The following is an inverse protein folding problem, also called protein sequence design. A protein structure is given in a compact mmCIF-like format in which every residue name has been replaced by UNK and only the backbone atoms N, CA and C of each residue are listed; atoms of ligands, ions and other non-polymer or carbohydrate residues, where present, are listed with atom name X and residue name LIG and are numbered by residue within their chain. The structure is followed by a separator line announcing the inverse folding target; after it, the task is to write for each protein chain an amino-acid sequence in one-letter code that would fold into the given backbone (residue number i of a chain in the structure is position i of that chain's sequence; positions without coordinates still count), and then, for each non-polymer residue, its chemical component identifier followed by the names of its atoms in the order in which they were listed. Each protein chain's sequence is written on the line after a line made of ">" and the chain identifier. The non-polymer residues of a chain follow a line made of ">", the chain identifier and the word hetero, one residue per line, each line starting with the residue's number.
data_IF_834306244347
#
_entry.id   IF_834306244347
#
_cell.length_a   1.000
_cell.length_b   1.000
_cell.length_c   1.000
_cell.angle_alpha   90.00
_cell.angle_beta   90.00
_cell.angle_gamma   90.00
#
_symmetry.space_group_name_H-M   'P 1'
#
loop_
_entity.id
_entity.type
_entity.pdbx_description
1 polymer ?
#
# COMPACT_ATOMS: atom_id res chain seq x y z
N UNK A 1 -51.04 -26.48 10.58
CA UNK A 1 -49.99 -27.26 9.90
C UNK A 1 -48.56 -26.04 9.59
N UNK A 2 -47.61 -26.66 10.45
CA UNK A 2 -46.36 -25.69 10.38
C UNK A 2 -45.68 -26.39 8.90
N UNK A 3 -45.44 -25.52 8.32
CA UNK A 3 -44.20 -25.81 7.05
C UNK A 3 -42.94 -25.96 7.62
N UNK A 4 -42.38 -26.85 6.90
CA UNK A 4 -40.82 -27.34 7.37
C UNK A 4 -39.85 -25.98 7.20
N UNK A 5 -38.73 -25.70 7.92
CA UNK A 5 -38.05 -24.53 7.90
C UNK A 5 -37.27 -25.14 6.56
N UNK A 6 -37.00 -24.03 5.52
CA UNK A 6 -35.48 -24.90 4.67
C UNK A 6 -34.18 -25.43 4.90
N UNK A 7 -34.00 -26.37 4.59
CA UNK A 7 -33.32 -27.29 4.90
C UNK A 7 -31.69 -26.61 4.58
N UNK A 8 -30.87 -26.61 5.49
CA UNK A 8 -29.13 -25.81 5.56
C UNK A 8 -29.09 -26.79 4.53
N UNK A 9 -28.19 -26.48 3.50
CA UNK A 9 -27.42 -27.32 2.76
C UNK A 9 -26.54 -28.28 3.29
N UNK A 10 -27.15 -28.88 3.27
CA UNK A 10 -25.56 -30.31 3.40
C UNK A 10 -24.53 -30.70 2.56
N UNK A 11 -24.39 -29.60 1.61
CA UNK A 11 -23.24 -29.29 0.37
C UNK A 11 -22.04 -28.67 1.38
N UNK A 12 -22.39 -27.89 2.35
CA UNK A 12 -21.22 -26.87 2.98
C UNK A 12 -20.57 -27.86 4.00
N UNK A 13 -20.76 -29.01 4.19
CA UNK A 13 -19.89 -29.70 5.34
C UNK A 13 -18.95 -30.16 4.48
N UNK A 14 -19.19 -30.52 3.61
CA UNK A 14 -17.95 -31.34 3.09
C UNK A 14 -16.32 -30.05 2.53
N UNK A 15 -15.20 -30.57 3.23
CA UNK A 15 -14.09 -29.54 2.78
C UNK A 15 -13.41 -29.65 1.16
N UNK A 16 -13.73 -28.35 0.80
CA UNK A 16 -13.48 -28.49 -0.57
C UNK A 16 -12.12 -29.19 -0.92
N UNK A 17 -11.76 -29.45 -2.53
CA UNK A 17 -11.06 -30.61 -2.86
C UNK A 17 -9.42 -29.53 -2.64
N UNK A 18 -8.60 -30.47 -2.84
CA UNK A 18 -6.74 -29.53 -2.34
C UNK A 18 -6.44 -29.37 -3.56
N UNK A 19 -6.37 -27.88 -3.17
CA UNK A 19 -5.90 -26.83 -4.60
C UNK A 19 -4.13 -27.01 -5.12
N UNK A 20 -4.42 -27.73 -6.40
CA UNK A 20 -3.04 -27.70 -6.88
C UNK A 20 -2.03 -26.24 -6.76
N UNK A 21 -1.26 -26.45 -6.98
CA UNK A 21 -0.15 -25.44 -7.38
C UNK A 21 -0.60 -23.93 -8.32
N UNK A 22 -0.56 -25.12 -9.88
CA UNK A 22 -1.35 -24.38 -10.59
C UNK A 22 -2.88 -23.60 -11.14
N UNK A 23 -3.86 -24.51 -10.03
CA UNK A 23 -4.74 -23.80 -9.80
C UNK A 23 -4.74 -22.93 -8.94
N UNK A 24 -3.50 -22.35 -7.76
CA UNK A 24 -3.56 -21.57 -6.80
C UNK A 24 -2.88 -20.39 -7.76
N UNK A 25 -1.80 -20.46 -8.94
CA UNK A 25 -1.16 -19.80 -9.23
C UNK A 25 -1.87 -18.85 -10.30
N UNK A 26 -3.32 -19.99 -11.16
CA UNK A 26 -4.20 -18.85 -11.87
C UNK A 26 -5.01 -18.00 -10.94
N UNK A 27 -5.59 -18.67 -10.03
CA UNK A 27 -5.87 -17.46 -8.99
C UNK A 27 -5.43 -16.14 -8.52
N UNK A 28 -3.82 -16.35 -8.16
CA UNK A 28 -3.31 -15.34 -7.63
C UNK A 28 -2.74 -14.55 -9.10
N UNK A 29 -2.61 -14.93 -10.27
CA UNK A 29 -2.57 -14.22 -11.15
C UNK A 29 -3.38 -13.15 -11.46
N UNK A 30 -4.68 -14.13 -11.73
CA UNK A 30 -6.26 -13.11 -11.61
C UNK A 30 -6.53 -12.23 -10.58
N UNK A 31 -5.64 -12.22 -9.93
CA UNK A 31 -6.07 -11.52 -8.53
C UNK A 31 -5.38 -10.31 -8.57
N UNK A 32 -3.82 -10.51 -9.08
CA UNK A 32 -3.46 -9.12 -9.72
C UNK A 32 -3.76 -8.52 -10.56
N UNK A 33 -4.49 -9.08 -11.81
CA UNK A 33 -5.05 -8.08 -12.23
C UNK A 33 -6.92 -7.36 -12.11
N UNK A 34 -7.01 -7.98 -11.04
CA UNK A 34 -8.42 -7.29 -10.56
C UNK A 34 -8.63 -6.58 -9.15
N UNK A 35 -7.23 -6.24 -8.50
CA UNK A 35 -7.25 -6.07 -7.38
C UNK A 35 -7.03 -4.42 -6.95
N UNK A 36 -8.27 -3.98 -7.18
CA UNK A 36 -8.37 -2.41 -7.19
C UNK A 36 -8.84 -2.06 -5.85
N UNK A 37 -8.70 -0.44 -5.88
CA UNK A 37 -9.62 -0.27 -4.34
C UNK A 37 -8.92 -0.36 -3.49
N UNK A 38 -7.95 0.34 -3.67
CA UNK A 38 -6.47 0.13 -2.30
C UNK A 38 -6.61 -1.21 -0.97
N UNK A 39 -5.46 -0.77 -0.29
CA UNK A 39 -5.96 -2.29 1.02
C UNK A 39 -7.22 -2.75 0.93
N UNK A 40 -7.77 -2.00 1.78
CA UNK A 40 -9.37 -2.15 2.04
C UNK A 40 -9.80 -3.09 0.72
N UNK A 41 -10.10 -2.50 -0.40
CA UNK A 41 -10.53 -3.44 -1.43
C UNK A 41 -10.12 -4.49 -1.78
N UNK A 42 -8.76 -4.42 -1.44
CA UNK A 42 -8.10 -5.89 -1.97
C UNK A 42 -7.81 -6.74 -1.41
N UNK A 43 -8.57 -6.36 0.25
CA UNK A 43 -8.60 -7.53 1.11
C UNK A 43 -10.12 -8.26 1.32
N UNK A 44 -11.13 -6.78 0.99
CA UNK A 44 -11.70 -7.54 0.73
C UNK A 44 -12.77 -8.45 -0.36
N UNK A 45 -11.83 -8.19 -1.40
CA UNK A 45 -11.61 -8.95 -2.49
C UNK A 45 -10.79 -10.52 -2.27
N UNK A 46 -9.97 -10.70 -1.65
CA UNK A 46 -9.05 -11.48 -1.34
C UNK A 46 -10.32 -12.20 -0.12
N UNK A 47 -10.84 -11.56 0.89
CA UNK A 47 -11.86 -11.98 1.60
C UNK A 47 -13.07 -13.08 0.77
N UNK A 48 -13.78 -12.28 -0.25
CA UNK A 48 -14.96 -12.64 -0.94
C UNK A 48 -14.40 -14.44 -1.58
N UNK A 49 -13.18 -14.21 -2.25
CA UNK A 49 -12.80 -14.93 -2.85
C UNK A 49 -11.81 -16.84 -1.93
N UNK A 50 -11.67 -16.26 -1.27
CA UNK A 50 -10.65 -17.14 -0.44
C UNK A 50 -11.42 -17.87 0.65
N UNK A 51 -12.65 -16.73 1.23
CA UNK A 51 -13.18 -17.79 2.38
C UNK A 51 -14.59 -17.77 2.27
N UNK A 52 -15.46 -16.89 1.48
CA UNK A 52 -16.58 -16.84 1.20
C UNK A 52 -16.88 -18.04 0.00
N UNK A 53 -16.48 -17.69 -1.13
CA UNK A 53 -16.68 -18.49 -2.05
C UNK A 53 -15.87 -19.79 -2.59
N UNK A 54 -14.40 -19.73 -2.16
CA UNK A 54 -13.34 -20.70 -2.33
C UNK A 54 -13.59 -21.89 -1.34
N UNK A 55 -13.52 -21.10 -0.10
CA UNK A 55 -13.54 -21.54 1.39
C UNK A 55 -12.21 -22.42 1.21
N UNK A 56 -10.69 -21.78 0.81
CA UNK A 56 -9.51 -22.06 1.20
C UNK A 56 -8.86 -22.18 2.55
N UNK A 57 -9.59 -21.23 3.16
CA UNK A 57 -9.24 -20.71 4.55
C UNK A 57 -10.76 -20.56 5.46
N UNK A 58 -10.17 -21.01 6.83
CA UNK A 58 -11.87 -20.25 7.68
C UNK A 58 -11.34 -18.81 8.11
N UNK A 59 -12.41 -18.66 8.02
CA UNK A 59 -12.60 -17.10 8.77
C UNK A 59 -11.47 -16.79 10.10
N UNK A 60 -11.70 -17.28 10.61
CA UNK A 60 -10.27 -17.11 11.92
C UNK A 60 -8.92 -17.54 11.08
N UNK A 61 -8.73 -18.32 10.57
CA UNK A 61 -7.53 -18.32 9.87
C UNK A 61 -6.96 -17.42 9.11
N UNK A 62 -8.00 -16.53 8.19
CA UNK A 62 -8.03 -15.82 7.23
C UNK A 62 -7.65 -14.28 8.23
N UNK A 63 -8.56 -14.06 9.22
CA UNK A 63 -8.32 -12.64 10.23
C UNK A 63 -7.34 -12.81 11.48
N UNK A 64 -6.56 -13.98 11.59
CA UNK A 64 -5.10 -14.13 12.10
C UNK A 64 -4.36 -13.73 11.31
N UNK A 65 -4.01 -14.30 9.91
CA UNK A 65 -3.16 -14.01 8.64
C UNK A 65 -3.57 -12.34 8.35
N UNK A 66 -4.18 -11.68 8.17
CA UNK A 66 -4.45 -10.74 8.27
C UNK A 66 -4.00 -9.74 9.46
N UNK A 67 -4.70 -10.20 10.82
CA UNK A 67 -3.53 -8.76 12.20
C UNK A 67 -2.27 -8.97 12.25
N UNK A 68 -1.76 -10.22 11.86
CA UNK A 68 -0.54 -10.55 11.41
C UNK A 68 0.33 -9.19 10.60
N UNK A 69 -0.18 -9.22 9.41
CA UNK A 69 -0.03 -8.30 8.26
C UNK A 69 -0.02 -7.06 8.36
N UNK A 70 -0.54 -6.73 9.35
CA UNK A 70 -1.52 -5.12 9.75
C UNK A 70 -0.54 -4.67 10.93
N UNK A 71 0.84 -6.01 11.60
CA UNK A 71 1.45 -5.82 12.31
C UNK A 71 3.14 -5.05 11.79
N UNK A 72 3.01 -5.87 10.80
CA UNK A 72 4.24 -5.60 9.83
C UNK A 72 4.64 -4.43 8.61
N UNK A 73 5.53 -3.56 8.97
CA UNK A 73 5.95 -2.59 8.03
C UNK A 73 5.96 -3.07 6.60
N UNK A 74 4.72 -2.56 5.45
CA UNK A 74 5.18 -2.92 4.44
C UNK A 74 3.69 -3.05 3.66
N UNK A 75 3.25 -3.24 2.51
CA UNK A 75 1.87 -3.49 1.57
C UNK A 75 0.97 -4.58 2.23
N UNK A 76 0.05 -4.37 3.43
CA UNK A 76 -0.42 -5.65 4.15
C UNK A 76 -1.40 -6.42 2.87
N UNK A 77 -2.03 -5.73 2.17
CA UNK A 77 -2.81 -6.79 0.89
C UNK A 77 -1.96 -7.91 0.05
N UNK A 78 -0.81 -7.46 -0.20
CA UNK A 78 0.52 -8.10 -0.59
C UNK A 78 1.56 -8.90 0.43
N UNK A 79 1.85 -8.86 1.48
CA UNK A 79 1.79 -9.43 2.77
C UNK A 79 1.12 -10.56 2.84
N UNK A 80 -0.49 -10.26 3.00
CA UNK A 80 -1.60 -11.16 3.67
C UNK A 80 -1.65 -11.96 1.91
N UNK A 81 -1.52 -11.83 0.70
CA UNK A 81 -1.46 -12.24 -0.10
C UNK A 81 -0.36 -13.76 -0.15
N UNK A 82 1.27 -13.11 0.20
CA UNK A 82 2.31 -14.46 0.22
C UNK A 82 2.13 -15.17 1.30
N UNK A 83 1.37 -14.68 2.76
CA UNK A 83 1.21 -15.17 3.37
C UNK A 83 0.27 -16.68 3.05
N UNK A 84 -0.91 -16.60 2.68
CA UNK A 84 -1.74 -17.82 2.38
C UNK A 84 -1.18 -18.25 1.30
N UNK A 85 -0.51 -17.45 0.26
CA UNK A 85 0.33 -18.78 -0.51
C UNK A 85 1.37 -19.36 0.19
N UNK A 86 2.07 -19.23 0.75
CA UNK A 86 3.01 -19.74 1.95
C UNK A 86 2.28 -20.96 2.48
N UNK A 87 1.47 -20.17 3.02
CA UNK A 87 0.39 -21.26 4.28
C UNK A 87 -0.26 -22.90 3.02
N UNK A 88 -1.02 -22.64 2.13
CA UNK A 88 -1.04 -23.54 1.13
C UNK A 88 0.24 -24.45 0.52
N UNK A 89 1.11 -22.96 -0.07
CA UNK A 89 1.76 -24.35 -1.34
C UNK A 89 3.71 -23.95 -0.95
N UNK A 90 3.76 -23.84 0.52
CA UNK A 90 5.20 -23.60 1.25
C UNK A 90 5.80 -22.67 0.52
N UNK A 91 7.04 -21.84 0.76
CA UNK A 91 8.01 -20.90 0.32
C UNK A 91 7.51 -20.42 -1.08
N UNK A 92 7.38 -21.58 -2.00
CA UNK A 92 7.18 -20.97 -3.67
C UNK A 92 6.09 -20.74 -3.83
N UNK A 93 5.04 -21.26 -3.13
CA UNK A 93 3.51 -20.25 -2.83
C UNK A 93 3.31 -19.03 -2.78
N UNK A 94 4.00 -18.76 -1.31
CA UNK A 94 4.47 -17.41 -0.78
C UNK A 94 5.22 -16.75 -2.06
N UNK A 95 6.42 -16.85 -2.38
CA UNK A 95 6.88 -16.09 -3.52
C UNK A 95 5.69 -15.91 -4.63
N UNK A 96 5.31 -16.88 -5.06
CA UNK A 96 4.47 -16.78 -6.52
C UNK A 96 3.38 -15.67 -6.29
N UNK A 97 2.16 -16.51 -5.09
CA UNK A 97 0.93 -15.07 -4.66
C UNK A 97 1.86 -13.55 -4.86
N UNK A 98 2.54 -13.44 -3.87
CA UNK A 98 3.31 -12.02 -3.40
C UNK A 98 3.66 -11.58 -4.88
N UNK A 99 4.49 -12.34 -5.46
CA UNK A 99 5.04 -11.63 -7.20
C UNK A 99 3.79 -11.36 -8.43
N UNK A 100 3.25 -12.31 -8.33
CA UNK A 100 1.97 -12.00 -9.20
C UNK A 100 0.80 -11.37 -8.79
N UNK A 101 0.76 -10.65 -7.39
CA UNK A 101 0.22 -9.61 -7.01
C UNK A 101 0.58 -8.38 -7.39
N UNK A 102 1.91 -8.05 -7.24
CA UNK A 102 2.57 -6.79 -7.69
C UNK A 102 3.14 -6.91 -9.15
N UNK A 103 3.26 -8.06 -10.36
CA UNK A 103 3.73 -7.51 -11.21
C UNK A 103 3.03 -6.98 -12.16
N UNK A 104 1.58 -7.20 -12.59
CA UNK A 104 0.88 -6.62 -13.60
C UNK A 104 0.59 -5.16 -13.45
N UNK A 105 0.70 -4.56 -12.04
CA UNK A 105 1.08 -2.99 -11.66
C UNK A 105 1.95 -2.55 -12.33
N UNK A 106 3.09 -3.64 -11.98
CA UNK A 106 4.89 -2.70 -12.41
C UNK A 106 4.63 -3.12 -13.88
N UNK A 107 4.17 -3.80 -14.48
CA UNK A 107 4.27 -3.50 -16.38
C UNK A 107 3.52 -2.35 -16.67
N UNK A 108 2.36 -2.28 -16.11
CA UNK A 108 0.81 -1.30 -15.98
C UNK A 108 1.84 -0.19 -15.88
N UNK A 109 2.48 0.24 -14.66
CA UNK A 109 2.71 1.59 -14.42
C UNK A 109 4.15 1.81 -14.93
N UNK A 110 5.05 0.75 -15.57
CA UNK A 110 6.13 1.18 -16.51
C UNK A 110 5.77 1.68 -17.98
N UNK A 111 4.37 0.99 -18.24
CA UNK A 111 3.85 1.31 -19.68
C UNK A 111 3.26 2.89 -19.52
N UNK A 112 2.17 3.07 -18.26
CA UNK A 112 1.38 4.05 -18.49
C UNK A 112 2.36 5.51 -17.86
N UNK A 113 3.65 5.36 -16.87
CA UNK A 113 4.93 6.19 -16.83
C UNK A 113 5.28 6.66 -18.39
N UNK A 114 5.77 5.79 -19.30
CA UNK A 114 6.34 6.00 -20.46
C UNK A 114 5.04 7.10 -21.14
N UNK A 115 3.62 6.47 -21.44
CA UNK A 115 2.81 7.54 -22.07
C UNK A 115 2.86 8.13 -21.76
N UNK A 116 2.45 8.66 -20.33
CA UNK A 116 2.64 10.00 -19.52
C UNK A 116 3.64 11.08 -19.87
N UNK A 117 5.07 10.60 -20.14
CA UNK A 117 6.23 11.47 -20.37
C UNK A 117 6.48 11.81 -21.79
N UNK A 118 6.21 10.66 -22.63
CA UNK A 118 5.55 10.79 -23.75
C UNK A 118 4.75 11.72 -24.79
N UNK A 119 3.80 11.39 -24.11
CA UNK A 119 2.41 11.75 -24.60
C UNK A 119 1.61 13.04 -23.42
N UNK A 120 2.42 13.45 -22.52
CA UNK A 120 1.76 14.38 -21.71
C UNK A 120 0.95 15.64 -21.80
N UNK A 121 2.10 16.05 -23.29
CA UNK A 121 1.61 17.54 -23.85
C UNK A 121 0.42 17.39 -24.75
N UNK A 122 -0.01 16.49 -24.70
CA UNK A 122 -0.95 15.94 -25.70
C UNK A 122 -2.01 17.09 -25.17
N UNK A 123 -3.07 17.58 -26.18
CA UNK A 123 -4.19 18.20 -25.01
C UNK A 123 -4.98 16.92 -24.60
N UNK A 124 -5.31 15.94 -24.74
CA UNK A 124 -6.39 15.26 -24.13
C UNK A 124 -5.68 14.52 -23.10
N UNK A 125 -4.35 14.12 -22.95
CA UNK A 125 -3.67 13.40 -21.78
C UNK A 125 -3.73 14.65 -21.18
N UNK A 126 -3.05 15.81 -21.30
CA UNK A 126 -3.06 17.45 -20.04
C UNK A 126 -4.74 17.30 -19.65
N UNK A 127 -5.59 17.18 -20.23
CA UNK A 127 -6.21 17.59 -19.87
C UNK A 127 -7.21 16.30 -18.84
N UNK A 128 -6.81 15.19 -19.23
CA UNK A 128 -6.74 14.30 -18.76
C UNK A 128 -6.39 14.24 -17.10
N UNK A 129 -5.33 14.48 -16.97
CA UNK A 129 -4.40 14.87 -16.18
C UNK A 129 -4.96 16.02 -15.00
N UNK A 130 -5.30 17.12 -15.45
CA UNK A 130 -6.04 18.87 -15.49
C UNK A 130 -7.19 18.14 -14.54
N UNK A 131 -8.05 17.08 -15.00
CA UNK A 131 -9.52 16.77 -13.96
C UNK A 131 -9.33 15.81 -12.90
N UNK A 132 -8.02 15.07 -12.92
CA UNK A 132 -7.62 13.84 -11.99
C UNK A 132 -6.70 14.54 -10.98
N UNK A 133 -6.08 15.46 -10.98
CA UNK A 133 -5.92 15.78 -10.26
C UNK A 133 -5.99 16.50 -8.50
N UNK A 134 -7.28 17.01 -8.96
CA UNK A 134 -7.96 17.81 -8.05
C UNK A 134 -8.87 16.34 -7.28
N UNK A 135 -9.17 15.39 -7.76
CA UNK A 135 -9.63 13.83 -7.06
C UNK A 135 -8.95 13.29 -6.51
N UNK A 136 -7.56 13.30 -6.84
CA UNK A 136 -6.57 12.47 -6.01
C UNK A 136 -6.17 13.56 -4.91
N UNK A 137 -6.33 14.59 -4.85
CA UNK A 137 -6.39 15.73 -3.65
C UNK A 137 -7.62 15.02 -2.68
N UNK A 138 -8.98 15.15 -3.27
CA UNK A 138 -10.20 14.55 -2.51
C UNK A 138 -9.86 13.12 -1.88
N UNK A 139 -9.18 12.37 -2.53
CA UNK A 139 -9.07 10.96 -2.12
C UNK A 139 -7.67 11.07 -0.99
N UNK A 140 -6.82 11.76 -1.08
CA UNK A 140 -6.17 12.01 0.11
C UNK A 140 -6.51 12.39 1.29
N UNK A 141 -7.86 13.31 1.42
CA UNK A 141 -8.29 13.76 2.59
C UNK A 141 -9.05 12.97 3.00
N UNK A 142 -10.07 11.89 1.76
CA UNK A 142 -10.77 10.51 2.14
C UNK A 142 -9.88 10.05 2.74
N UNK A 143 -8.76 9.34 2.90
CA UNK A 143 -7.81 8.77 3.27
C UNK A 143 -7.36 9.18 4.63
N UNK A 144 -6.94 10.52 4.90
CA UNK A 144 -6.69 11.10 5.63
C UNK A 144 -7.67 10.70 7.20
N UNK A 145 -9.46 11.28 6.61
CA UNK A 145 -10.61 10.65 6.93
C UNK A 145 -10.80 9.58 7.84
N UNK A 146 -10.29 8.41 7.19
CA UNK A 146 -11.10 7.20 7.21
C UNK A 146 -10.04 6.61 7.90
N UNK A 147 -8.53 6.59 7.84
CA UNK A 147 -7.37 6.54 9.04
C UNK A 147 -7.49 6.79 10.34
N UNK A 148 -7.84 8.58 10.31
CA UNK A 148 -8.10 9.21 11.48
C UNK A 148 -9.57 8.42 12.04
N UNK A 149 -10.34 8.34 11.56
CA UNK A 149 -11.64 7.81 12.03
C UNK A 149 -11.81 6.15 13.28
N UNK A 150 -10.66 5.92 12.40
CA UNK A 150 -10.67 4.57 13.09
C UNK A 150 -9.00 4.31 14.31
N UNK A 151 -8.31 5.76 13.63
CA UNK A 151 -6.85 5.71 14.74
C UNK A 151 -6.83 6.86 15.78
N UNK A 152 -7.86 7.57 15.72
CA UNK A 152 -8.16 8.87 16.87
C UNK A 152 -9.11 8.57 17.57
N UNK A 153 -8.44 7.45 18.56
CA UNK A 153 -9.86 7.42 19.38
C UNK A 153 -10.06 8.22 21.21
N UNK A 154 -9.12 8.99 21.30
CA UNK A 154 -8.91 9.29 22.62
C UNK A 154 -8.26 10.81 22.22
N UNK A 155 -8.08 11.62 22.72
CA UNK A 155 -7.37 12.69 22.90
C UNK A 155 -5.83 13.00 22.90
N UNK A 156 -5.64 11.84 23.55
CA UNK A 156 -3.83 11.91 23.46
C UNK A 156 -3.15 11.72 22.23
N UNK A 157 -3.76 10.38 21.33
CA UNK A 157 -3.99 10.29 20.21
C UNK A 157 -4.17 11.15 18.77
N UNK A 158 -5.41 11.88 18.96
CA UNK A 158 -5.12 13.14 18.21
C UNK A 158 -4.54 14.07 18.74
N UNK A 159 -3.67 14.56 20.10
CA UNK A 159 -2.46 15.19 20.51
C UNK A 159 -1.32 14.75 19.65
N UNK A 160 -1.26 13.81 19.36
CA UNK A 160 0.29 12.85 18.53
C UNK A 160 -0.17 13.70 17.14
N UNK A 161 -1.29 13.49 16.39
CA UNK A 161 -1.82 13.59 15.51
C UNK A 161 -1.46 15.01 14.70
N UNK A 162 -2.23 15.76 16.30
CA UNK A 162 -1.93 17.36 15.53
C UNK A 162 -0.18 18.02 15.89
N UNK A 163 0.69 17.24 16.78
CA UNK A 163 2.37 17.38 17.00
C UNK A 163 2.78 16.94 15.56
N UNK A 164 2.03 15.78 15.31
CA UNK A 164 2.92 15.08 14.00
C UNK A 164 2.57 16.30 12.81
N UNK A 165 1.64 16.61 12.92
CA UNK A 165 1.20 17.57 11.72
C UNK A 165 1.86 18.84 11.49
N UNK A 166 2.23 19.78 13.42
CA UNK A 166 2.75 20.87 13.22
C UNK A 166 4.86 20.17 13.04
N UNK A 167 5.26 19.26 13.64
CA UNK A 167 6.21 19.01 13.41
C UNK A 167 7.03 18.49 12.02
N UNK A 168 5.86 18.02 10.81
CA UNK A 168 6.34 18.17 9.46
C UNK A 168 6.17 19.45 8.54
N UNK A 169 4.99 19.99 8.66
CA UNK A 169 4.39 21.54 8.34
C UNK A 169 5.29 23.12 8.42
N UNK A 170 5.25 22.71 10.16
CA UNK A 170 5.45 24.04 10.60
C UNK A 170 7.39 23.93 10.71
N UNK A 171 7.60 22.58 11.35
CA UNK A 171 9.91 22.84 11.23
C UNK A 171 10.06 22.12 10.77
N UNK A 172 9.59 21.25 9.19
CA UNK A 172 10.46 20.11 8.46
C UNK A 172 10.87 19.07 8.95
N UNK A 173 10.59 18.42 9.91
CA UNK A 173 10.81 17.43 11.01
C UNK A 173 11.01 15.94 9.47
N UNK A 174 11.92 15.62 9.74
CA UNK A 174 12.24 14.46 8.57
C UNK A 174 11.53 12.80 9.08
N UNK A 175 10.55 12.54 8.09
CA UNK A 175 9.10 11.27 8.70
C UNK A 175 9.80 10.36 9.24
N UNK A 176 11.08 9.59 9.31
CA UNK A 176 11.39 8.87 9.73
C UNK A 176 11.40 9.20 11.53
N UNK A 177 12.09 10.75 12.09
CA UNK A 177 12.02 10.92 13.14
C UNK A 177 10.80 10.80 14.00
N UNK A 178 9.84 11.49 13.35
CA UNK A 178 8.16 11.37 13.78
C UNK A 178 7.83 9.84 14.20
N UNK A 179 8.01 9.12 13.09
CA UNK A 179 7.42 7.93 13.44
C UNK A 179 8.53 7.00 14.50
N UNK A 180 9.78 7.19 14.77
CA UNK A 180 10.34 7.07 15.66
C UNK A 180 9.89 7.57 16.82
N UNK A 181 9.86 9.01 17.15
CA UNK A 181 8.93 9.32 18.19
C UNK A 181 7.77 8.92 18.27
N UNK A 182 6.93 8.63 17.57
CA UNK A 182 5.67 8.24 17.68
C UNK A 182 5.70 6.29 18.59
N UNK A 183 6.84 6.10 17.73
CA UNK A 183 6.86 4.33 18.57
C UNK A 183 7.43 4.30 19.89
N UNK A 184 8.10 5.48 19.85
CA UNK A 184 8.92 5.70 21.96
C UNK A 184 7.63 6.16 22.89
N UNK A 185 6.92 6.69 22.44
CA UNK A 185 5.44 7.43 23.16
C UNK A 185 4.45 6.37 23.17
N UNK A 186 3.98 5.77 21.91
CA UNK A 186 3.44 4.65 22.13
C UNK A 186 4.00 3.20 23.52
N UNK A 187 5.14 3.15 22.88
CA UNK A 187 5.89 2.42 23.78
C UNK A 187 5.89 2.78 25.37
N UNK A 188 6.43 3.62 25.53
CA UNK A 188 6.66 4.53 26.97
C UNK A 188 4.79 4.42 27.51
N UNK A 189 3.90 5.29 26.78
CA UNK A 189 2.62 5.39 27.33
C UNK A 189 1.89 4.07 27.00
N UNK A 190 2.14 2.97 26.19
CA UNK A 190 1.54 1.66 26.41
C UNK A 190 2.16 0.91 27.77
N UNK A 191 3.48 1.08 28.53
CA UNK A 191 3.32 0.68 29.62
C UNK A 191 2.73 1.41 31.06
N UNK A 192 2.65 2.78 31.18
CA UNK A 192 2.23 3.26 31.37
C UNK A 192 0.93 4.12 32.16
N UNK A 193 0.21 3.77 30.43
CA UNK A 193 -1.48 4.53 30.40
C UNK A 193 -1.85 3.26 29.07
N UNK A 194 -1.85 1.55 29.59
CA UNK A 194 -2.21 1.02 28.40
C UNK A 194 -3.81 1.55 27.97
N UNK A 195 -4.62 1.81 28.55
CA UNK A 195 -5.95 2.39 28.01
C UNK A 195 -6.16 2.95 27.10
N UNK A 196 -4.68 4.00 26.35
CA UNK A 196 -5.26 4.90 26.04
C UNK A 196 -4.21 4.42 24.26
N UNK A 197 -3.53 3.46 24.37
CA UNK A 197 -2.96 2.76 23.39
C UNK A 197 -3.55 1.24 22.86
N UNK A 198 -4.75 1.00 23.56
CA UNK A 198 -5.52 -0.44 23.46
C UNK A 198 -5.72 0.05 22.09
N UNK A 199 -5.44 -0.90 21.13
CA UNK A 199 -6.32 -1.20 20.15
C UNK A 199 -7.57 -1.25 19.80
N UNK A 200 -8.36 -0.37 19.69
CA UNK A 200 -9.47 -0.84 19.31
C UNK A 200 -9.87 -1.65 18.22
N UNK A 201 -9.90 -3.09 18.46
CA UNK A 201 -10.37 -3.77 17.51
C UNK A 201 -9.67 -4.36 16.22
N UNK A 202 -8.43 -5.77 16.88
CA UNK A 202 -8.37 -6.36 15.22
C UNK A 202 -9.64 -6.70 14.97
N UNK A 203 -10.09 -7.30 13.99
CA UNK A 203 -11.19 -7.57 13.55
C UNK A 203 -11.12 -8.44 14.43
N UNK A 204 -12.57 -8.15 14.99
CA UNK A 204 -12.97 -9.17 16.42
C UNK A 204 -13.83 -10.51 14.84
N UNK A 205 -13.23 -11.86 15.34
CA UNK A 205 -13.76 -12.87 14.49
C UNK A 205 -15.32 -12.73 14.15
N UNK A 206 -15.52 -12.66 13.15
CA UNK A 206 -17.26 -12.39 12.93
C UNK A 206 -17.79 -13.81 13.22
N UNK A 207 -18.66 -13.97 13.96
CA UNK A 207 -19.25 -15.70 13.80
C UNK A 207 -19.89 -16.31 12.78
N UNK A 208 -19.34 -15.29 11.96
CA UNK A 208 -20.01 -15.73 10.57
C UNK A 208 -19.39 -17.51 9.83
N UNK A 209 -19.95 -18.34 9.83
CA UNK A 209 -19.68 -19.52 9.26
C UNK A 209 -20.47 -19.82 7.48
N UNK A 210 -18.91 -19.50 7.09
CA UNK A 210 -18.92 -19.81 5.92
C UNK A 210 -19.11 -21.75 5.56
N UNK A 211 -18.68 -22.26 6.27
CA UNK A 211 -19.14 -24.05 6.24
C UNK A 211 -17.35 -24.44 6.31
N UNK A 212 -17.29 -25.66 5.64
CA UNK A 212 -15.56 -26.08 6.54
C UNK A 212 -14.82 -25.76 5.45
N UNK A 213 -13.80 -25.24 5.44
CA UNK A 213 -12.84 -25.06 4.77
C UNK A 213 -11.53 -25.81 4.40
N UNK A 214 -10.97 -25.79 3.50
CA UNK A 214 -9.39 -26.40 3.45
C UNK A 214 -8.44 -26.41 3.99
N UNK A 215 -8.27 -25.23 4.82
CA UNK A 215 -7.74 -24.70 5.81
C UNK A 215 -8.07 -24.26 7.41
N UNK A 216 -8.58 -25.14 8.15
CA UNK A 216 -9.99 -24.84 9.06
C UNK A 216 -9.29 -24.32 10.53
N UNK A 217 -10.00 -23.95 11.17
CA UNK A 217 -9.22 -23.95 13.10
C UNK A 217 -8.86 -25.02 13.24
N UNK A 218 -9.00 -26.32 13.26
CA UNK A 218 -8.86 -27.27 13.71
C UNK A 218 -7.83 -28.24 12.91
N UNK A 219 -7.26 -27.58 11.27
CA UNK A 219 -6.23 -27.89 10.72
C UNK A 219 -4.72 -27.89 11.47
N UNK A 220 -4.37 -28.83 11.69
CA UNK A 220 -3.00 -29.05 12.33
C UNK A 220 -1.90 -27.84 11.56
N UNK A 221 -1.38 -27.45 12.41
CA UNK A 221 -0.19 -26.88 11.32
C UNK A 221 0.70 -27.47 10.44
N UNK A 222 0.61 -26.91 9.36
CA UNK A 222 1.49 -27.53 8.37
C UNK A 222 2.88 -27.87 8.68
N UNK A 223 3.72 -29.07 8.58
CA UNK A 223 4.65 -29.30 9.08
C UNK A 223 6.17 -27.81 8.64
N UNK A 224 5.48 -27.59 7.58
CA UNK A 224 6.30 -26.02 6.96
C UNK A 224 5.87 -24.89 7.65
N UNK A 225 5.02 -24.52 9.00
CA UNK A 225 4.76 -23.72 9.42
C UNK A 225 5.07 -24.14 10.77
N UNK A 226 5.48 -24.89 11.21
CA UNK A 226 6.20 -25.02 12.10
C UNK A 226 7.47 -24.22 12.70
N UNK A 227 7.79 -23.67 13.51
CA UNK A 227 8.99 -22.56 13.78
C UNK A 227 10.41 -23.29 13.63
N UNK A 228 11.25 -23.23 13.19
CA UNK A 228 12.79 -23.36 13.24
C UNK A 228 13.64 -22.68 12.75
N UNK A 229 14.51 -22.22 13.95
CA UNK A 229 15.59 -21.30 13.88
C UNK A 229 16.15 -21.52 12.53
N UNK A 230 16.50 -22.89 12.06
CA UNK A 230 17.69 -23.13 11.28
C UNK A 230 16.54 -22.20 9.50
N UNK A 231 15.71 -22.63 9.59
CA UNK A 231 14.59 -22.07 8.53
C UNK A 231 14.88 -20.72 8.43
N UNK A 232 14.78 -19.83 9.52
CA UNK A 232 14.51 -18.35 9.76
C UNK A 232 15.63 -17.80 9.72
N UNK A 233 17.00 -18.74 9.89
CA UNK A 233 18.21 -18.00 9.63
C UNK A 233 18.49 -18.41 8.18
N UNK A 234 17.99 -19.29 7.63
CA UNK A 234 17.55 -18.78 5.90
C UNK A 234 17.48 -18.00 5.05
N UNK A 235 16.07 -18.04 5.34
CA UNK A 235 14.82 -16.92 4.84
C UNK A 235 16.11 -15.51 5.00
N UNK A 236 16.11 -14.89 6.59
CA UNK A 236 17.08 -14.17 6.74
C UNK A 236 18.29 -13.66 6.02
N UNK A 237 19.14 -14.81 5.95
CA UNK A 237 20.36 -14.64 4.93
C UNK A 237 19.75 -14.72 3.39
N UNK A 238 18.98 -15.38 2.94
CA UNK A 238 19.16 -14.96 1.49
C UNK A 238 18.29 -13.73 1.28
N UNK A 239 17.33 -13.50 2.27
CA UNK A 239 16.75 -12.43 1.96
C UNK A 239 17.85 -11.03 2.11
N UNK A 240 18.82 -11.31 2.99
CA UNK A 240 20.03 -10.46 3.14
C UNK A 240 20.93 -10.43 1.61
N UNK A 241 21.30 -11.56 1.05
CA UNK A 241 21.89 -11.87 -0.11
C UNK A 241 21.35 -10.82 -1.01
N UNK A 242 19.70 -11.27 -1.38
CA UNK A 242 19.03 -10.82 -2.25
C UNK A 242 19.04 -9.30 -2.62
N UNK A 243 19.03 -8.59 -0.87
CA UNK A 243 19.28 -7.32 -1.19
C UNK A 243 20.81 -6.97 -1.15
N UNK A 244 21.59 -7.31 -0.35
CA UNK A 244 23.02 -7.00 -0.61
C UNK A 244 23.81 -7.30 -2.12
N UNK A 245 23.47 -7.78 -2.80
CA UNK A 245 24.18 -8.31 -4.03
C UNK A 245 24.08 -7.09 -4.78
N UNK A 246 22.74 -6.93 -4.98
CA UNK A 246 22.09 -5.46 -6.67
C UNK A 246 22.33 -3.97 -5.60
N UNK A 247 22.38 -3.93 -4.69
CA UNK A 247 22.92 -3.04 -3.55
C UNK A 247 24.13 -2.59 -3.79
N UNK A 248 24.82 -3.87 -3.37
CA UNK A 248 26.58 -3.85 -3.52
C UNK A 248 27.17 -3.90 -5.36
N UNK A 249 26.17 -4.22 -5.79
CA UNK A 249 26.68 -4.08 -7.29
C UNK A 249 26.17 -2.93 -7.60
N UNK A 250 25.13 -2.19 -7.34
CA UNK A 250 25.08 -0.77 -7.40
C UNK A 250 25.97 0.10 -7.03
N UNK A 251 26.63 0.10 -5.70
CA UNK A 251 27.50 0.98 -4.63
C UNK A 251 28.86 0.69 -5.82
N UNK A 252 29.25 -0.23 -6.13
CA UNK A 252 30.72 -0.55 -6.53
C UNK A 252 30.91 -0.59 -8.15
N UNK A 253 29.48 0.10 -8.84
CA UNK A 253 29.90 0.37 -10.08
C UNK A 253 29.83 1.66 -10.30
N UNK A 254 28.56 2.04 -9.81
CA UNK A 254 28.00 3.55 -9.77
C UNK A 254 28.24 4.32 -8.64
N UNK A 255 29.06 3.76 -7.87
CA UNK A 255 28.98 4.63 -6.28
C UNK A 255 27.67 5.14 -5.78
N UNK A 256 27.50 6.29 -4.52
CA UNK A 256 26.71 6.24 -3.13
C UNK A 256 25.71 7.63 -4.05
N UNK A 257 26.19 8.16 -4.88
CA UNK A 257 26.06 9.23 -5.05
C UNK A 257 24.69 8.93 -6.25
N UNK A 258 24.58 7.92 -7.00
CA UNK A 258 24.58 7.49 -8.06
C UNK A 258 22.77 7.66 -7.93
N UNK A 259 21.83 7.44 -9.11
CA UNK A 259 20.52 7.99 -8.99
C UNK A 259 19.84 6.29 -8.64
N UNK A 260 20.28 5.10 -9.01
CA UNK A 260 19.30 4.16 -9.04
C UNK A 260 19.94 3.12 -7.26
N UNK A 261 21.52 3.82 -7.05
CA UNK A 261 22.09 3.49 -5.64
C UNK A 261 21.05 4.61 -4.65
N UNK A 262 20.80 5.36 -5.16
CA UNK A 262 20.12 6.32 -4.13
C UNK A 262 18.50 5.84 -3.92
N UNK A 263 17.96 5.84 -4.43
CA UNK A 263 16.74 5.17 -5.07
C UNK A 263 16.47 3.96 -3.97
N UNK A 264 17.47 2.51 -4.90
CA UNK A 264 17.24 1.15 -4.33
C UNK A 264 17.44 1.40 -2.56
N UNK A 265 18.57 2.40 -2.01
CA UNK A 265 18.51 2.65 -0.54
C UNK A 265 17.25 3.37 0.48
N UNK A 266 17.05 4.58 -0.63
CA UNK A 266 15.72 5.49 -0.37
C UNK A 266 14.30 3.84 0.02
N UNK A 267 14.37 3.66 -0.93
CA UNK A 267 13.19 2.78 -0.95
C UNK A 267 13.09 1.51 -0.04
N UNK A 268 14.15 0.86 0.18
CA UNK A 268 14.94 -0.32 1.37
C UNK A 268 13.91 0.76 2.91
N UNK A 269 14.68 1.78 3.12
CA UNK A 269 14.07 2.58 4.12
C UNK A 269 12.68 3.06 4.29
N UNK A 270 12.11 2.86 3.04
CA UNK A 270 10.77 3.82 2.76
C UNK A 270 9.53 2.25 2.72
N UNK A 271 10.15 0.93 2.39
CA UNK A 271 9.47 0.12 3.28
C UNK A 271 9.42 -0.23 4.65
N UNK A 272 10.76 -0.30 5.21
CA UNK A 272 10.73 -0.70 6.11
C UNK A 272 10.03 0.35 7.81
N UNK A 273 9.42 1.63 6.76
CA UNK A 273 9.24 2.72 7.47
C UNK A 273 7.29 2.70 7.50
N UNK A 274 6.99 1.97 6.22
CA UNK A 274 5.48 1.77 6.13
C UNK A 274 5.01 0.98 6.62
N UNK A 275 4.13 1.74 7.60
CA UNK A 275 3.47 1.24 8.86
C UNK A 275 1.99 1.80 8.60
N UNK A 276 0.84 1.13 8.72
CA UNK A 276 -0.43 1.61 8.47
C UNK A 276 -0.86 1.65 6.74
N UNK A 277 -0.39 1.38 6.47
CA UNK A 277 -0.66 1.29 4.42
C UNK A 277 0.17 2.03 4.14
N UNK A 278 0.30 2.12 2.80
CA UNK A 278 0.37 2.85 1.60
C UNK A 278 0.44 4.03 1.61
N UNK A 279 -0.71 4.90 1.88
CA UNK A 279 -0.70 6.51 2.15
C UNK A 279 0.06 7.18 3.68
N UNK A 280 0.53 5.87 4.52
CA UNK A 280 1.37 6.24 5.24
C UNK A 280 3.10 6.89 5.12
N UNK A 281 3.22 6.06 4.06
CA UNK A 281 5.02 6.13 3.38
C UNK A 281 5.00 7.48 2.90
N UNK A 282 3.93 7.78 2.27
CA UNK A 282 3.37 8.68 1.11
C UNK A 282 4.00 10.29 0.92
N UNK A 283 4.24 10.57 2.00
CA UNK A 283 4.75 12.19 2.61
C UNK A 283 6.23 11.62 2.63
N UNK A 284 6.79 10.73 3.08
CA UNK A 284 8.30 10.34 2.88
C UNK A 284 8.61 10.14 1.51
N UNK A 285 7.60 9.12 1.14
CA UNK A 285 8.26 9.32 -0.31
C UNK A 285 8.14 10.64 -1.01
N UNK A 286 7.30 11.41 -0.87
CA UNK A 286 7.53 13.27 -0.92
C UNK A 286 8.41 13.44 -0.49
N UNK A 287 9.22 13.55 0.61
CA UNK A 287 9.76 14.31 1.24
C UNK A 287 11.27 13.94 0.50
N UNK A 288 11.64 12.54 0.21
CA UNK A 288 12.71 12.12 -0.76
C UNK A 288 12.53 12.70 -2.49
N UNK A 289 11.43 11.87 -2.73
CA UNK A 289 11.40 12.26 -4.05
C UNK A 289 11.67 13.51 -4.72
N UNK A 290 10.69 14.10 -4.24
CA UNK A 290 10.63 15.45 -4.56
C UNK A 290 11.45 17.05 -3.83
N UNK A 291 11.61 16.79 -2.70
CA UNK A 291 12.20 17.98 -2.14
C UNK A 291 13.73 17.26 -1.83
N UNK A 292 14.15 16.57 -1.12
CA UNK A 292 15.59 16.07 -1.36
C UNK A 292 16.28 15.90 -2.35
N UNK A 293 15.85 15.05 -3.04
CA UNK A 293 16.60 14.11 -4.53
C UNK A 293 16.29 14.86 -5.71
N UNK A 294 14.97 15.59 -6.15
CA UNK A 294 14.74 16.63 -7.34
C UNK A 294 14.57 15.18 -8.16
N UNK A 295 13.81 13.55 -7.81
CA UNK A 295 13.82 12.73 -8.83
C UNK A 295 12.49 12.81 -10.17
N UNK A 296 11.36 13.80 -9.28
CA UNK A 296 9.96 13.94 -9.68
C UNK A 296 9.83 15.37 -9.24
N UNK A 297 8.67 16.18 -10.17
CA UNK A 297 8.29 17.11 -9.49
C UNK A 297 6.86 17.44 -8.83
N UNK A 298 6.57 17.87 -7.83
CA UNK A 298 5.47 18.15 -6.84
C UNK A 298 3.89 17.57 -7.71
N UNK A 299 3.48 18.00 -8.94
CA UNK A 299 2.83 17.69 -9.94
C UNK A 299 2.95 16.25 -10.55
N UNK A 300 4.04 15.90 -10.99
CA UNK A 300 4.17 14.24 -10.92
C UNK A 300 4.20 13.29 -10.59
N UNK A 301 4.39 13.93 -8.77
CA UNK A 301 3.83 13.00 -7.61
C UNK A 301 2.46 13.01 -7.44
N UNK A 302 1.79 13.84 -7.73
CA UNK A 302 0.31 14.19 -8.25
C UNK A 302 -0.46 12.94 -9.26
N UNK A 303 -0.08 13.30 -10.39
CA UNK A 303 0.18 12.51 -11.49
C UNK A 303 -0.02 11.11 -10.96
N UNK A 304 1.21 10.49 -10.37
CA UNK A 304 1.78 9.15 -10.10
C UNK A 304 0.86 8.62 -9.23
N UNK A 305 0.53 9.22 -8.46
CA UNK A 305 -0.70 8.50 -7.41
C UNK A 305 -1.62 8.78 -7.79
N UNK A 306 -2.26 9.38 -8.88
CA UNK A 306 -3.15 9.61 -9.69
C UNK A 306 -3.48 8.02 -10.19
N UNK A 307 -2.20 7.28 -11.10
CA UNK A 307 -1.83 6.68 -11.68
C UNK A 307 -2.12 4.77 -10.83
N UNK A 308 -1.45 5.12 -10.01
CA UNK A 308 -1.20 4.46 -8.60
C UNK A 308 -2.79 3.84 -8.45
N UNK A 309 -3.74 4.60 -8.21
CA UNK A 309 -4.87 4.60 -7.56
C UNK A 309 -5.83 4.11 -8.54
N UNK A 310 -5.35 4.14 -10.18
CA UNK A 310 -6.46 3.55 -11.00
C UNK A 310 -5.48 1.85 -11.91
N UNK A 311 -4.50 2.21 -11.57
CA UNK A 311 -3.65 0.12 -11.88
C UNK A 311 -4.29 -0.23 -10.81
N UNK A 312 -4.21 -1.57 -10.69
CA UNK A 312 -4.86 -3.10 -10.19
C UNK A 312 -3.53 -2.75 -9.61
N UNK A 313 -3.16 -4.01 -8.31
CA UNK A 313 -2.34 -3.73 -7.61
C UNK A 313 -1.68 -2.98 -6.26
N UNK A 314 -0.91 -2.94 -5.35
CA UNK A 314 -1.04 -2.72 -4.17
C UNK A 314 -0.92 -0.99 -4.16
N UNK A 315 -1.75 -0.02 -3.68
CA UNK A 315 -1.17 1.44 -3.63
C UNK A 315 0.12 1.94 -4.02
N UNK A 316 0.92 1.65 -2.94
CA UNK A 316 2.28 1.67 -3.15
C UNK A 316 2.86 1.51 -4.23
N UNK A 317 2.62 0.73 -5.37
CA UNK A 317 3.25 0.83 -6.71
C UNK A 317 3.40 2.16 -7.12
N UNK A 318 2.16 3.29 -6.78
CA UNK A 318 3.06 4.70 -6.93
C UNK A 318 4.57 4.97 -6.89
N UNK A 319 5.36 4.06 -6.10
CA UNK A 319 6.68 4.02 -5.76
C UNK A 319 7.58 3.70 -7.52
N UNK A 320 6.73 2.68 -8.21
CA UNK A 320 7.10 2.41 -9.78
C UNK A 320 7.49 3.33 -10.71
N UNK A 321 6.16 4.26 -10.96
CA UNK A 321 6.29 5.15 -11.37
C UNK A 321 7.15 6.08 -11.01
N UNK A 322 7.68 7.13 -9.39
CA UNK A 322 8.76 7.86 -9.32
C UNK A 322 10.04 7.11 -9.47
N UNK A 323 10.26 5.87 -9.61
CA UNK A 323 11.12 5.41 -10.00
C UNK A 323 11.47 5.49 -11.73
N UNK A 324 10.43 5.26 -12.47
CA UNK A 324 10.37 5.20 -14.14
C UNK A 324 10.45 6.48 -14.29
N UNK A 325 9.75 7.81 -13.87
CA UNK A 325 9.99 9.14 -14.26
C UNK A 325 11.58 9.44 -13.79
N UNK A 326 12.39 9.35 -12.44
CA UNK A 326 13.27 9.73 -12.03
C UNK A 326 14.17 9.30 -12.69
N UNK A 327 14.28 7.74 -12.93
CA UNK A 327 15.31 7.24 -13.91
C UNK A 327 15.49 7.79 -15.71
N UNK A 328 14.33 8.30 -16.08
CA UNK A 328 13.81 9.19 -17.03
C UNK A 328 14.81 10.01 -17.08
N UNK A 329 13.76 11.17 -16.60
CA UNK A 329 14.44 12.63 -16.66
C UNK A 329 15.65 12.72 -15.83
N UNK A 330 16.59 11.83 -15.22
CA UNK A 330 17.84 11.72 -15.08
C UNK A 330 18.74 11.42 -15.75
N UNK A 331 18.20 10.78 -17.03
CA UNK A 331 19.07 9.78 -17.87
C UNK A 331 19.47 9.04 -17.61
N UNK A 332 19.88 8.32 -16.89
CA UNK A 332 20.57 7.32 -15.75
C UNK A 332 21.19 7.00 -16.24
N UNK A 333 20.89 6.23 -17.87
CA UNK A 333 22.04 5.02 -18.78
C UNK A 333 22.05 5.74 -19.63
N UNK A 334 22.12 7.24 -19.92
CA UNK A 334 22.64 8.12 -20.85
C UNK A 334 20.81 8.82 -21.72
N UNK A 335 21.55 9.62 -22.77
CA UNK A 335 20.37 10.49 -23.45
C UNK A 335 19.42 8.82 -24.62
N UNK A 336 20.25 8.07 -24.86
CA UNK A 336 20.15 7.25 -25.97
C UNK A 336 19.11 5.77 -25.45
N UNK A 337 19.16 6.16 -23.89
CA UNK A 337 18.36 4.83 -23.44
C UNK A 337 17.57 5.06 -22.43
N UNK A 338 16.70 6.04 -22.33
CA UNK A 338 15.91 7.22 -21.69
C UNK A 338 14.99 6.01 -20.66
N UNK A 339 14.06 5.15 -21.90
CA UNK A 339 12.81 4.25 -21.68
C UNK A 339 13.68 3.10 -20.63
N UNK A 340 15.12 2.55 -20.96
CA UNK A 340 15.38 1.31 -20.53
C UNK A 340 15.86 2.01 -19.10
N UNK A 341 16.49 3.40 -18.77
CA UNK A 341 16.82 4.07 -17.69
C UNK A 341 15.67 4.21 -16.92
N UNK A 342 14.17 4.15 -16.82
CA UNK A 342 13.21 4.59 -16.21
C UNK A 342 12.56 2.73 -16.09
N UNK A 343 12.51 1.95 -16.96
CA UNK A 343 12.15 0.74 -16.72
C UNK A 343 12.76 0.02 -16.10
N UNK A 344 14.04 -0.10 -15.37
CA UNK A 344 15.41 -0.36 -14.69
C UNK A 344 15.14 0.51 -13.17
N UNK A 345 14.98 1.27 -13.03
CA UNK A 345 14.64 2.16 -11.96
C UNK A 345 13.23 2.10 -11.65
N UNK A 346 12.39 1.80 -12.36
CA UNK A 346 11.17 1.30 -11.56
C UNK A 346 10.99 -0.49 -11.11
N UNK A 347 11.99 -1.13 -12.01
CA UNK A 347 12.25 -2.45 -11.45
C UNK A 347 12.67 -2.37 -10.29
N UNK A 348 13.86 -1.66 -9.81
CA UNK A 348 14.75 -1.67 -8.42
C UNK A 348 14.12 -0.97 -7.82
N UNK A 349 13.47 0.44 -7.57
CA UNK A 349 12.28 0.70 -6.69
C UNK A 349 11.42 -0.13 -5.95
N UNK A 350 10.66 -1.21 -7.18
CA UNK A 350 9.76 -2.32 -6.57
C UNK A 350 10.47 -3.36 -6.41
N UNK A 351 11.94 -3.87 -6.68
CA UNK A 351 12.58 -4.90 -5.78
C UNK A 351 12.40 -4.48 -4.44
N UNK A 352 13.12 -3.45 -3.91
CA UNK A 352 13.97 -3.27 -2.93
C UNK A 352 12.55 -2.77 -1.82
N UNK A 353 11.54 -1.85 -2.33
CA UNK A 353 10.12 -1.89 -1.90
C UNK A 353 9.67 -3.24 -0.92
N UNK A 354 9.60 -4.42 -2.29
CA UNK A 354 8.94 -5.28 -1.81
C UNK A 354 9.33 -6.87 -0.84
N UNK A 355 11.03 -6.62 -1.37
CA UNK A 355 11.80 -7.82 -0.92
C UNK A 355 11.45 -7.66 0.97
N UNK A 356 11.69 -6.50 1.49
CA UNK A 356 11.33 -6.47 3.29
C UNK A 356 10.09 -7.55 3.43
N UNK A 357 8.81 -7.05 2.63
CA UNK A 357 7.53 -7.99 2.78
C UNK A 357 7.66 -9.37 2.89
N UNK A 358 8.40 -9.82 2.22
CA UNK A 358 8.24 -11.33 1.79
C UNK A 358 9.29 -11.52 2.68
N UNK A 359 10.32 -10.96 3.22
CA UNK A 359 11.05 -11.39 4.19
C UNK A 359 10.51 -11.94 5.43
N UNK A 360 10.21 -10.62 5.81
CA UNK A 360 8.88 -10.31 6.84
C UNK A 360 7.95 -11.50 7.33
N UNK A 361 7.47 -11.98 5.99
CA UNK A 361 6.25 -13.16 6.00
C UNK A 361 6.49 -14.30 6.32
N UNK A 362 8.04 -14.71 4.96
CA UNK A 362 8.84 -15.91 5.42
C UNK A 362 9.42 -16.39 6.71
N UNK A 363 9.85 -15.38 7.15
CA UNK A 363 10.73 -14.98 8.36
C UNK A 363 9.73 -15.67 9.17
N UNK A 364 8.83 -14.46 9.56
CA UNK A 364 7.71 -14.60 10.86
C UNK A 364 6.53 -15.28 10.91
N UNK A 365 5.75 -15.51 9.66
CA UNK A 365 4.85 -16.42 9.68
C UNK A 365 5.02 -17.90 10.29
N UNK A 366 6.03 -18.64 10.08
CA UNK A 366 6.24 -19.95 11.51
C UNK A 366 5.93 -19.69 13.22
N UNK A 367 6.43 -18.28 13.35
CA UNK A 367 6.76 -17.34 14.31
C UNK A 367 4.85 -17.34 15.38
N UNK A 368 4.67 -16.78 14.32
CA UNK A 368 3.09 -16.14 14.16
C UNK A 368 1.82 -17.70 14.37
N UNK A 369 2.08 -18.91 13.56
CA UNK A 369 1.45 -19.98 13.38
C UNK A 369 1.50 -20.93 14.85
N UNK A 370 2.88 -20.47 15.47
CA UNK A 370 2.63 -21.31 16.71
C UNK A 370 2.61 -20.34 17.62
N UNK A 371 2.20 -19.17 17.92
CA UNK A 371 1.67 -18.19 19.08
C UNK A 371 0.01 -17.99 18.56
N UNK A 372 -0.53 -18.54 19.48
CA UNK A 372 -2.43 -18.43 19.10
C UNK A 372 -2.42 -17.05 20.34
N UNK A 373 -2.34 -16.05 19.18
CA UNK A 373 -3.44 -14.71 20.12
C UNK A 373 -2.52 -13.87 20.91
N UNK A 374 -1.36 -13.64 21.08
CA UNK A 374 -0.36 -12.93 21.75
C UNK A 374 0.59 -11.75 21.17
N UNK A 375 0.13 -11.12 20.44
CA UNK A 375 0.73 -9.79 19.74
C UNK A 375 0.88 -8.24 20.75
N UNK A 376 1.99 -8.44 21.49
CA UNK A 376 2.13 -7.12 22.60
C UNK A 376 2.81 -6.22 21.75
N UNK A 377 2.70 -6.15 20.67
CA UNK A 377 3.51 -4.64 19.77
C UNK A 377 2.48 -3.33 19.51
N UNK A 378 0.96 -3.36 20.38
CA UNK A 378 -0.33 -3.00 19.87
C UNK A 378 0.40 -1.74 19.47
N UNK A 379 0.84 -0.64 20.97
CA UNK A 379 0.69 0.36 21.58
C UNK A 379 1.46 0.83 20.57
N UNK A 380 2.83 0.68 20.79
CA UNK A 380 3.55 1.74 19.38
C UNK A 380 3.03 1.80 17.83
N UNK A 381 2.14 0.29 17.46
CA UNK A 381 1.70 1.10 16.52
C UNK A 381 0.43 1.69 16.11
N UNK A 382 -0.35 2.05 17.32
CA UNK A 382 -1.37 2.71 17.20
C UNK A 382 -0.87 4.02 17.75
N UNK A 383 0.27 4.67 18.26
CA UNK A 383 0.91 6.10 18.65
C UNK A 383 1.69 6.04 16.49
N UNK A 384 1.86 5.20 16.38
CA UNK A 384 2.81 5.32 14.80
C UNK A 384 1.52 5.63 14.33
N UNK A 385 0.43 4.90 13.96
CA UNK A 385 -0.47 4.70 12.77
C UNK A 385 -1.71 6.51 13.39
N UNK A 386 -1.78 7.14 14.55
CA UNK A 386 -1.65 8.11 14.91
C UNK A 386 -1.12 9.39 14.69
N UNK A 387 0.16 9.20 14.90
CA UNK A 387 1.11 9.99 14.09
C UNK A 387 1.02 9.94 12.14
N UNK A 388 0.82 8.97 12.10
CA UNK A 388 0.63 9.60 10.56
C UNK A 388 -0.14 9.81 9.81
N UNK A 389 -1.50 9.83 10.60
CA UNK A 389 -2.99 10.58 10.38
C UNK A 389 -2.44 12.22 10.33
N UNK A 390 -1.49 12.61 10.87
CA UNK A 390 -1.40 14.09 10.84
C UNK A 390 -0.07 14.24 9.69
N UNK A 391 0.35 13.33 9.15
CA UNK A 391 1.38 13.40 7.87
C UNK A 391 0.93 13.63 6.63
N UNK A 392 -0.32 12.78 6.56
CA UNK A 392 -1.06 11.88 5.79
C UNK A 392 -1.96 13.46 5.51
N UNK A 393 -2.71 14.30 6.27
CA UNK A 393 -3.23 15.63 6.45
C UNK A 393 -2.45 16.79 6.07
N UNK A 394 -0.98 16.67 6.51
CA UNK A 394 -0.09 17.70 5.15
C UNK A 394 0.22 17.57 4.17
N UNK A 395 0.07 16.12 3.72
CA UNK A 395 0.37 15.58 2.35
C UNK A 395 -0.77 16.22 1.46
N UNK A 396 -2.12 16.05 2.37
CA UNK A 396 -3.42 16.63 1.61
C UNK A 396 -3.37 18.18 1.34
N UNK A 397 -2.76 18.91 2.35
CA UNK A 397 -2.77 20.37 2.41
C UNK A 397 -2.21 20.80 1.04
N UNK A 398 -0.65 19.79 0.97
CA UNK A 398 0.50 20.27 -0.19
C UNK A 398 -0.43 20.06 -1.55
N UNK A 399 -0.50 18.86 -2.01
CA UNK A 399 -1.26 18.38 -2.57
C UNK A 399 -2.21 19.51 -3.21
N UNK A 400 -3.77 19.72 -2.74
CA UNK A 400 -4.09 20.88 -2.42
C UNK A 400 -3.79 22.25 -3.23
N UNK A 401 -2.59 22.76 -2.32
CA UNK A 401 -2.12 23.82 -2.44
C UNK A 401 -1.55 23.69 -4.31
N UNK A 402 -1.01 22.54 -4.28
CA UNK A 402 -0.53 22.68 -6.03
C UNK A 402 -1.12 22.58 -6.89
N UNK A 403 -2.64 22.17 -6.36
CA UNK A 403 -3.56 21.81 -7.53
C UNK A 403 -4.71 23.15 -7.52
N UNK A 404 -4.69 23.67 -6.64
CA UNK A 404 -5.74 24.56 -6.65
C UNK A 404 -4.76 26.30 -6.81
N UNK A 405 -3.45 26.68 -6.46
CA UNK A 405 -2.97 28.11 -6.71
C UNK A 405 -1.54 27.09 -7.71
N UNK A 406 -1.47 26.53 -8.95
CA UNK A 406 -0.46 25.90 -9.86
C UNK A 406 0.81 26.81 -10.28
N UNK A 407 0.57 27.71 -9.97
CA UNK A 407 1.33 29.45 -9.86
C UNK A 407 1.50 29.87 -8.70
N UNK A 408 1.76 29.19 -7.66
CA UNK A 408 1.02 29.64 -6.37
C UNK A 408 1.31 30.85 -5.84
N UNK A 409 0.51 31.21 -4.44
CA UNK A 409 -0.30 32.04 -3.85
C UNK A 409 -0.64 33.33 -4.44
N UNK A 410 0.83 33.97 -5.77
CA UNK A 410 0.53 35.37 -5.70
C UNK A 410 -0.14 35.23 -7.39
N UNK A 411 -0.39 33.68 -7.78
CA UNK A 411 -1.49 33.50 -8.78
C UNK A 411 -2.62 33.28 -8.58
N UNK A 412 -3.91 33.23 -10.08
CA UNK A 412 -5.02 33.11 -10.07
C UNK A 412 -5.25 31.65 -9.40
N UNK A 413 -6.42 31.18 -7.97
CA UNK A 413 -7.17 30.54 -7.95
C UNK A 413 -7.50 29.65 -9.11
N UNK A 414 -7.41 28.18 -9.21
CA UNK A 414 -7.96 27.76 -10.16
C UNK A 414 -9.37 27.10 -10.02
N UNK A 415 -10.10 27.93 -9.87
CA UNK A 415 -11.90 27.65 -9.56
C UNK A 415 -12.77 26.22 -10.42
N UNK A 416 -11.81 25.86 -11.45
CA UNK A 416 -11.99 24.91 -12.33
C UNK A 416 -12.00 23.35 -11.42
N UNK A 417 -10.79 23.64 -11.31
CA UNK A 417 -9.78 22.25 -10.16
C UNK A 417 -10.20 22.49 -8.43
N UNK A 418 -10.82 23.71 -8.07
CA UNK A 418 -11.21 23.42 -7.25
C UNK A 418 -12.85 23.54 -7.02
N UNK A 419 -13.87 23.00 -8.26
CA UNK A 419 -15.10 22.97 -7.78
C UNK A 419 -14.88 21.21 -8.27
N UNK A 420 -13.87 20.80 -8.96
CA UNK A 420 -13.84 19.42 -9.16
C UNK A 420 -13.09 19.08 -7.83
N UNK A 421 -12.50 19.18 -6.93
CA UNK A 421 -11.88 19.17 -5.72
C UNK A 421 -13.12 18.56 -4.88
N UNK A 422 -14.07 19.95 -4.50
CA UNK A 422 -15.15 19.68 -3.83
C UNK A 422 -16.18 18.85 -4.26
N UNK A 423 -16.36 18.52 -5.62
CA UNK A 423 -17.10 17.54 -6.06
C UNK A 423 -16.43 16.32 -5.85
N UNK A 424 -15.73 15.53 -5.99
CA UNK A 424 -14.91 14.57 -5.72
C UNK A 424 -14.67 14.29 -4.38
N UNK A 425 -14.91 15.13 -3.41
CA UNK A 425 -14.94 14.98 -2.19
C UNK A 425 -16.08 14.44 -1.54
N UNK A 426 -17.04 15.29 -2.18
CA UNK A 426 -18.93 15.08 -1.80
C UNK A 426 -18.84 14.24 -2.19
N UNK A 427 -18.55 13.43 -3.07
CA UNK A 427 -18.68 11.91 -4.07
C UNK A 427 -18.33 10.91 -2.67
N UNK A 428 -17.04 11.18 -2.59
CA UNK A 428 -16.27 10.27 -1.90
C UNK A 428 -16.48 10.07 -0.51
N UNK A 429 -16.73 10.98 0.24
CA UNK A 429 -17.46 11.46 2.01
C UNK A 429 -18.63 11.20 2.07
N UNK A 430 -19.57 11.92 1.46
CA UNK A 430 -20.74 11.77 1.70
C UNK A 430 -21.49 10.57 0.62
N UNK A 431 -21.51 10.42 -0.12
CA UNK A 431 -22.22 8.83 -1.15
C UNK A 431 -21.35 8.50 -1.33
N UNK A 432 -19.70 7.84 -0.66
CA UNK A 432 -19.33 7.14 -0.76
C UNK A 432 -18.83 5.93 -2.13
N UNK A 433 -19.01 6.73 -2.59
CA UNK A 433 -18.58 6.35 -4.10
C UNK A 433 -17.39 5.78 -4.78
N UNK A 434 -16.82 4.69 -5.84
CA UNK A 434 -15.69 4.17 -6.01
C UNK A 434 -14.89 5.14 -6.58
N UNK A 435 -13.70 4.98 -5.91
CA UNK A 435 -12.69 6.19 -6.03
C UNK A 435 -12.45 5.54 -7.62
N UNK A 436 -12.25 4.60 -8.44
CA UNK A 436 -12.28 4.03 -9.71
C UNK A 436 -13.46 5.51 -10.77
N UNK A 437 -14.42 5.43 -10.10
CA UNK A 437 -15.69 6.17 -10.77
C UNK A 437 -15.62 7.60 -10.85
N UNK A 438 -14.71 8.10 -9.43
CA UNK A 438 -14.85 9.25 -9.17
C UNK A 438 -13.37 9.92 -10.28
N UNK A 439 -12.42 9.30 -10.10
CA UNK A 439 -11.03 9.73 -11.03
C UNK A 439 -11.79 9.60 -12.27
N UNK A 440 -12.16 8.75 -13.04
CA UNK A 440 -13.00 8.66 -14.21
C UNK A 440 -13.47 9.57 -14.82
N UNK A 441 -14.96 10.09 -13.59
CA UNK A 441 -15.29 11.14 -14.23
C UNK A 441 -14.75 12.70 -14.28
N UNK A 442 -13.81 12.71 -12.81
CA UNK A 442 -13.11 13.77 -13.16
C UNK A 442 -11.85 13.96 -14.36
N UNK A 443 -11.44 13.03 -14.50
CA UNK A 443 -11.01 12.58 -15.93
C UNK A 443 -11.15 13.29 -17.35
N UNK A 444 -12.81 12.55 -17.35
CA UNK A 444 -13.81 13.25 -18.46
C UNK A 444 -13.95 14.70 -18.63
N UNK A 445 -14.29 15.18 -17.04
CA UNK A 445 -14.27 16.83 -16.81
C UNK A 445 -13.14 17.36 -17.22
N UNK A 446 -11.71 17.03 -16.82
CA UNK A 446 -10.80 17.67 -17.65
C UNK A 446 -10.60 17.67 -18.87
N UNK A 447 -10.68 16.77 -19.52
CA UNK A 447 -10.99 16.60 -20.78
C UNK A 447 -11.86 17.92 -21.20
N UNK A 448 -13.09 17.37 -21.15
CA UNK A 448 -14.14 18.53 -21.55
C UNK A 448 -13.75 20.12 -21.46
N UNK A 449 -12.63 19.99 -20.36
CA UNK A 449 -12.79 21.76 -20.03
C UNK A 449 -11.88 21.85 -20.82
N UNK A 450 -10.81 21.42 -20.81
CA UNK A 450 -9.48 21.05 -21.93
C UNK A 450 -9.66 21.98 -23.64
N UNK A 451 -11.43 21.20 -23.57
CA UNK A 451 -11.82 21.34 -25.17
C UNK A 451 -12.63 22.49 -25.29
N UNK A 452 -13.13 22.74 -24.27
CA UNK A 452 -14.57 23.59 -24.82
C UNK A 452 -13.92 25.23 -23.67
N UNK A 453 -12.97 25.28 -23.25
CA UNK A 453 -12.18 26.41 -23.19
C UNK A 453 -10.93 27.14 -24.23
N UNK A 454 -11.27 26.80 -25.00
CA UNK A 454 -10.81 27.26 -26.77
C UNK A 454 -11.78 27.55 -27.39
#
# INVERSE_FOLDING_TARGET
>A
MTSPLPNVNTAQTEPPASVSFWQAFGFWLKLGFISFGGPAGQIAIMHEELVVRRRWLSEKRFLHALNYCMVLPGPEAQQLATYIGWLMHKTRGGIVAGVLFVLPSLFLLIALSWIYIAYGQVAWVAGLFYGIKPAVTAIVIQAAHRIGSRALKNNLLLAIAAASFVAIFALNVPFPLIVLAAALIGFVGGRMRPEFFSAGGGHAASQANFGTALINDDTPTPSHAVFSFKRLMQVLLSGFVLWALPMGYLVTQNGWDHTFTQMSWFFTKAALLTFGGAYAVLPYVYQGAVEQFGWITATQMIDGLALGETTPGPLIMVVAFVGFVGGYVKAVLGPDSLFLAGALAAMLVTWFTFLPSFIFILAGGPFVESTHNDLKFTAPLTAITAAVVGVIVNLALFFGYHTLWPQGFTGSLDIPSALIAVAAAVALLKFKLNVMHVIGVCGLLGICLQYGLK
#
